data_IF_626178207667
#
_entry.id   IF_626178207667
#
_cell.length_a   1.000
_cell.length_b   1.000
_cell.length_c   1.000
_cell.angle_alpha   90.00
_cell.angle_beta   90.00
_cell.angle_gamma   90.00
#
_symmetry.space_group_name_H-M   'P 1'
#
loop_
_entity.id
_entity.type
_entity.pdbx_description
1 polymer ?
#
# COMPACT_ATOMS: atom_id res chain seq x y z
N UNK A 1 -15.68 -64.03 20.16
CA UNK A 1 -14.94 -62.92 20.59
C UNK A 1 -14.16 -61.94 19.58
N UNK A 2 -14.02 -63.14 18.38
CA UNK A 2 -12.53 -62.33 17.20
C UNK A 2 -13.57 -61.46 16.63
N UNK A 3 -14.29 -61.52 16.20
CA UNK A 3 -15.08 -60.39 15.14
C UNK A 3 -15.16 -58.78 15.29
N UNK A 4 -15.59 -58.68 16.62
CA UNK A 4 -15.79 -57.43 17.05
C UNK A 4 -14.34 -56.46 17.41
N UNK A 5 -13.38 -57.18 17.17
CA UNK A 5 -12.11 -56.66 17.90
C UNK A 5 -11.70 -56.04 16.35
N UNK A 6 -11.37 -56.95 15.37
CA UNK A 6 -11.56 -56.60 14.24
C UNK A 6 -12.28 -55.42 13.76
N UNK A 7 -13.24 -55.35 14.07
CA UNK A 7 -14.38 -54.06 13.48
C UNK A 7 -14.33 -52.88 14.18
N UNK A 8 -13.80 -52.92 15.39
CA UNK A 8 -13.67 -51.81 16.16
C UNK A 8 -12.31 -51.44 15.56
N UNK A 9 -11.04 -51.91 15.16
CA UNK A 9 -10.07 -51.29 14.79
C UNK A 9 -10.05 -50.84 13.35
N UNK A 10 -11.21 -51.18 12.64
CA UNK A 10 -11.31 -50.96 11.49
C UNK A 10 -12.06 -49.19 11.38
N UNK A 11 -12.92 -49.64 12.25
CA UNK A 11 -13.54 -48.14 12.56
C UNK A 11 -12.93 -47.00 13.26
N UNK A 12 -12.24 -48.08 13.90
CA UNK A 12 -11.17 -46.41 14.55
C UNK A 12 -10.20 -46.15 13.61
N UNK A 13 -9.61 -46.94 12.78
CA UNK A 13 -9.09 -46.39 11.37
C UNK A 13 -9.37 -45.67 10.56
N UNK A 14 -10.85 -46.10 10.71
CA UNK A 14 -12.01 -45.28 9.42
C UNK A 14 -11.77 -43.67 9.52
N UNK A 15 -12.60 -43.77 11.38
CA UNK A 15 -12.54 -42.54 11.99
C UNK A 15 -11.08 -41.48 11.79
N UNK A 16 -9.85 -42.34 12.36
CA UNK A 16 -8.81 -41.68 11.97
C UNK A 16 -8.29 -41.01 10.71
N UNK A 17 -8.57 -41.66 9.88
CA UNK A 17 -8.58 -40.74 8.15
C UNK A 17 -9.23 -40.02 7.74
N UNK A 18 -10.68 -40.13 8.02
CA UNK A 18 -11.61 -38.92 8.66
C UNK A 18 -11.05 -37.60 8.57
N UNK A 19 -10.75 -38.03 10.23
CA UNK A 19 -10.15 -36.92 10.97
C UNK A 19 -9.06 -36.14 10.32
N UNK A 20 -8.07 -36.86 9.39
CA UNK A 20 -6.72 -36.56 9.14
C UNK A 20 -7.31 -35.49 7.88
N UNK A 21 -8.46 -35.97 7.00
CA UNK A 21 -8.82 -35.47 5.68
C UNK A 21 -9.42 -34.13 5.90
N UNK A 22 -10.19 -33.93 7.03
CA UNK A 22 -10.58 -32.98 7.18
C UNK A 22 -9.39 -31.87 7.64
N UNK A 23 -9.00 -31.93 8.65
CA UNK A 23 -7.11 -31.33 8.88
C UNK A 23 -6.88 -30.70 7.81
N UNK A 24 -6.24 -31.66 6.71
CA UNK A 24 -5.65 -31.70 5.67
C UNK A 24 -6.65 -30.37 4.88
N UNK A 25 -7.84 -30.56 4.35
CA UNK A 25 -8.64 -29.81 3.97
C UNK A 25 -8.78 -28.41 4.17
N UNK A 26 -8.98 -28.26 6.17
CA UNK A 26 -8.95 -27.12 6.75
C UNK A 26 -7.71 -26.70 6.48
N UNK A 27 -6.44 -27.29 6.40
CA UNK A 27 -5.12 -26.23 6.54
C UNK A 27 -5.11 -25.68 4.97
N UNK A 28 -5.89 -26.48 3.82
CA UNK A 28 -5.27 -26.00 2.80
C UNK A 28 -6.30 -24.89 2.47
N UNK A 29 -7.75 -24.95 3.07
CA UNK A 29 -8.85 -23.56 2.86
C UNK A 29 -8.09 -22.49 3.73
N UNK A 30 -7.91 -22.54 4.92
CA UNK A 30 -7.04 -21.94 5.53
C UNK A 30 -5.51 -20.95 5.15
N UNK A 31 -5.22 -22.15 4.24
CA UNK A 31 -3.68 -21.14 3.11
C UNK A 31 -4.17 -20.85 2.01
N UNK A 32 -5.41 -21.10 1.64
CA UNK A 32 -5.81 -20.22 0.15
C UNK A 32 -6.71 -18.88 0.74
N UNK A 33 -7.33 -19.11 2.44
CA UNK A 33 -7.94 -17.51 2.86
C UNK A 33 -6.71 -16.52 3.27
N UNK A 34 -5.69 -17.02 3.85
CA UNK A 34 -4.63 -16.29 3.79
C UNK A 34 -3.88 -15.23 3.02
N UNK A 35 -3.90 -16.34 1.76
CA UNK A 35 -3.55 -15.96 0.45
C UNK A 35 -4.06 -14.62 -0.15
N UNK A 36 -5.04 -14.47 0.19
CA UNK A 36 -6.25 -12.91 -0.11
C UNK A 36 -5.96 -11.44 1.02
N UNK A 37 -5.32 -11.70 1.57
CA UNK A 37 -5.33 -10.42 2.16
C UNK A 37 -4.45 -9.47 1.79
N UNK A 38 -4.38 -9.00 0.42
CA UNK A 38 -3.39 -8.31 -0.09
C UNK A 38 -3.30 -7.02 0.26
N UNK A 39 -2.20 -6.52 1.33
CA UNK A 39 -2.01 -5.13 1.71
C UNK A 39 -1.24 -4.84 0.64
N UNK A 40 -1.98 -4.08 -0.20
CA UNK A 40 -1.26 -3.46 -1.24
C UNK A 40 -0.58 -2.53 -0.90
N UNK A 41 0.90 -2.75 -0.99
CA UNK A 41 2.22 -1.41 -1.06
C UNK A 41 1.84 -0.82 0.51
N UNK A 42 2.71 -1.41 1.40
CA UNK A 42 3.05 -0.43 2.78
C UNK A 42 4.54 0.60 1.71
N UNK A 43 4.33 1.99 2.06
CA UNK A 43 4.74 3.20 1.18
C UNK A 43 5.78 2.93 2.10
N UNK A 44 6.97 3.25 1.01
CA UNK A 44 8.10 3.29 1.85
C UNK A 44 8.53 4.69 1.39
N UNK A 45 8.11 5.78 2.90
CA UNK A 45 8.99 7.10 2.34
C UNK A 45 10.16 7.24 2.90
N UNK A 46 10.89 7.99 1.85
CA UNK A 46 12.06 8.88 1.87
C UNK A 46 12.36 10.48 2.18
N UNK A 47 13.80 10.50 2.09
CA UNK A 47 13.84 11.94 2.22
C UNK A 47 13.60 12.32 0.86
N UNK A 48 12.84 13.55 0.26
CA UNK A 48 12.99 13.97 -1.27
C UNK A 48 14.37 14.54 -1.65
N UNK A 49 15.35 14.80 -0.65
CA UNK A 49 16.77 15.22 -0.86
C UNK A 49 17.89 14.10 -1.77
N UNK A 50 17.17 12.93 -1.50
CA UNK A 50 17.78 11.87 -2.30
C UNK A 50 17.91 11.90 -3.81
N UNK A 51 19.24 11.84 -4.32
CA UNK A 51 18.98 12.14 -5.69
C UNK A 51 18.07 11.64 -7.14
N UNK A 52 17.83 10.27 -6.47
CA UNK A 52 16.93 9.84 -7.71
C UNK A 52 15.05 10.48 -7.47
N UNK A 53 15.04 11.69 -6.57
CA UNK A 53 13.85 12.44 -6.70
C UNK A 53 14.36 13.72 -7.19
N UNK A 54 15.39 14.45 -7.46
CA UNK A 54 15.65 15.18 -7.77
C UNK A 54 14.70 16.14 -9.05
N UNK A 55 14.91 15.15 -9.83
CA UNK A 55 14.07 15.43 -11.37
C UNK A 55 12.24 15.81 -11.28
N UNK A 56 11.66 15.47 -9.40
CA UNK A 56 10.17 15.72 -9.60
C UNK A 56 9.95 17.10 -9.46
N UNK A 57 11.16 17.86 -8.91
CA UNK A 57 11.14 19.22 -8.46
C UNK A 57 11.48 20.10 -9.56
N UNK A 58 11.27 21.20 -9.77
CA UNK A 58 11.67 22.78 -10.15
C UNK A 58 13.00 22.81 -9.27
N UNK A 59 12.98 22.96 -7.89
CA UNK A 59 13.47 24.07 -7.02
C UNK A 59 13.71 22.58 -5.56
N UNK A 60 14.66 23.00 -4.61
CA UNK A 60 15.10 21.86 -4.07
C UNK A 60 13.82 21.68 -2.82
N UNK A 61 13.11 20.99 -2.87
CA UNK A 61 12.32 20.18 -2.19
C UNK A 61 12.37 21.21 -0.81
N UNK A 62 11.63 21.16 0.40
CA UNK A 62 11.74 20.95 2.01
C UNK A 62 12.25 19.79 2.63
N UNK A 63 13.27 20.52 3.78
CA UNK A 63 13.64 19.18 3.96
C UNK A 63 13.13 18.18 4.76
N UNK A 64 11.81 18.70 5.16
CA UNK A 64 11.25 17.45 5.59
C UNK A 64 10.12 16.82 4.94
N UNK A 65 9.93 16.78 3.89
CA UNK A 65 9.54 16.23 2.91
C UNK A 65 9.87 14.55 2.57
N UNK A 66 8.36 13.80 2.69
CA UNK A 66 9.00 12.47 1.75
C UNK A 66 8.77 12.54 0.90
N UNK A 67 9.27 11.46 -0.19
CA UNK A 67 9.26 11.32 -1.25
C UNK A 67 9.10 9.17 -1.53
N UNK A 68 7.87 8.94 -1.93
CA UNK A 68 7.47 7.51 -2.41
C UNK A 68 7.38 7.49 -3.71
N UNK A 69 7.53 6.52 -4.11
CA UNK A 69 7.61 5.75 -5.91
C UNK A 69 6.64 4.34 -5.60
N UNK A 70 5.00 4.12 -5.57
CA UNK A 70 4.24 3.31 -5.57
C UNK A 70 4.04 2.10 -6.93
N UNK A 71 4.79 1.13 -6.91
CA UNK A 71 4.33 0.14 -7.99
C UNK A 71 2.93 -0.04 -7.70
N UNK A 72 1.73 -0.04 -8.83
CA UNK A 72 0.47 -0.87 -9.01
C UNK A 72 0.52 -1.36 -9.98
N UNK A 73 -1.09 -1.94 -9.97
CA UNK A 73 -0.78 -3.00 -11.33
C UNK A 73 -1.42 -1.69 -12.16
N UNK A 74 -1.52 -1.76 -13.65
CA UNK A 74 -1.83 -1.12 -14.89
C UNK A 74 -3.04 -1.17 -14.59
N UNK A 75 -3.44 -2.37 -15.08
CA UNK A 75 -4.92 -3.05 -14.86
C UNK A 75 -5.26 -4.76 -14.18
N UNK A 76 -6.59 -5.01 -14.59
CA UNK A 76 -7.01 -6.10 -13.57
C UNK A 76 -6.64 -7.51 -14.19
N UNK A 77 -5.82 -7.69 -15.21
CA UNK A 77 -4.77 -8.61 -15.15
C UNK A 77 -3.86 -8.87 -14.76
N UNK A 78 -3.17 -7.77 -14.26
CA UNK A 78 -1.75 -7.54 -13.47
C UNK A 78 -0.79 -7.97 -13.54
N UNK A 79 -0.64 -8.22 -15.53
CA UNK A 79 0.61 -8.14 -16.12
C UNK A 79 1.39 -7.31 -16.15
N UNK A 80 1.09 -5.75 -15.76
CA UNK A 80 2.21 -4.79 -16.47
C UNK A 80 1.90 -4.23 -15.09
N UNK A 81 3.20 -3.41 -14.43
CA UNK A 81 2.97 -2.12 -13.10
C UNK A 81 2.79 -0.83 -13.93
N UNK A 82 2.85 0.25 -12.92
CA UNK A 82 2.77 1.24 -13.17
C UNK A 82 3.45 1.91 -11.66
N UNK A 83 4.29 2.91 -11.82
CA UNK A 83 4.50 3.16 -10.73
C UNK A 83 4.16 4.79 -10.61
N UNK A 84 3.44 5.14 -9.26
CA UNK A 84 2.56 6.71 -8.54
C UNK A 84 3.95 7.08 -8.22
N UNK A 85 4.07 8.29 -8.07
CA UNK A 85 5.12 9.43 -7.20
C UNK A 85 4.08 9.76 -6.36
N UNK A 86 4.84 9.90 -5.54
CA UNK A 86 3.95 10.82 -4.03
C UNK A 86 5.11 11.87 -3.26
N UNK A 87 4.78 12.79 -2.63
CA UNK A 87 5.12 13.41 -1.87
C UNK A 87 4.40 13.22 -0.24
N UNK A 88 4.85 13.69 0.84
CA UNK A 88 4.15 13.55 2.29
C UNK A 88 4.96 14.88 2.63
N UNK A 89 4.01 15.55 3.61
CA UNK A 89 5.03 16.46 4.32
C UNK A 89 4.11 15.86 5.53
N UNK A 90 4.70 15.07 6.44
CA UNK A 90 4.39 14.66 7.84
C UNK A 90 4.15 15.73 8.85
N UNK A 91 3.18 15.79 9.47
CA UNK A 91 2.50 16.49 10.66
C UNK A 91 3.70 16.14 11.79
N UNK A 92 3.90 16.45 12.71
CA UNK A 92 4.89 16.45 13.95
C UNK A 92 3.71 15.76 14.95
N UNK A 93 2.37 15.74 14.53
CA UNK A 93 1.30 14.52 15.58
C UNK A 93 0.79 13.37 15.03
N UNK A 94 1.98 12.17 15.94
CA UNK A 94 1.36 11.02 15.53
C UNK A 94 0.22 10.41 15.50
N UNK A 95 -1.15 11.10 15.70
CA UNK A 95 -2.20 10.72 15.61
C UNK A 95 -2.82 11.74 14.13
N UNK A 96 -2.25 12.29 13.88
CA UNK A 96 -2.62 12.93 12.08
C UNK A 96 -3.17 11.47 11.32
N UNK A 97 -4.27 12.45 10.28
CA UNK A 97 -4.62 11.68 9.50
C UNK A 97 -3.94 12.24 8.36
N UNK A 98 -4.32 11.32 6.87
CA UNK A 98 -3.89 12.04 5.75
C UNK A 98 -4.80 12.28 5.12
N UNK A 99 -4.18 13.94 4.50
CA UNK A 99 -5.04 14.96 3.48
C UNK A 99 -3.88 14.81 2.13
N UNK A 100 -4.77 14.02 1.18
CA UNK A 100 -4.41 14.36 0.11
C UNK A 100 -5.05 15.43 -0.63
N UNK A 101 -3.67 15.64 -0.99
CA UNK A 101 -3.83 17.29 -1.97
C UNK A 101 -4.00 16.67 -3.83
N UNK A 102 -5.34 16.96 -4.38
CA UNK A 102 -5.37 17.14 -5.83
C UNK A 102 -5.50 18.59 -6.20
N UNK A 103 -4.22 19.16 -7.10
CA UNK A 103 -4.16 20.03 -7.91
C UNK A 103 -4.23 20.08 -9.02
N UNK A 104 -4.07 21.16 -9.96
CA UNK A 104 -4.11 21.44 -11.39
C UNK A 104 -4.72 20.72 -12.16
N UNK A 105 -4.86 21.05 -13.68
CA UNK A 105 -6.08 20.60 -14.52
C UNK A 105 -5.39 19.13 -15.16
N UNK A 106 -5.57 18.45 -15.79
CA UNK A 106 -4.89 16.98 -16.58
C UNK A 106 -3.59 17.10 -17.17
N UNK A 107 -3.06 16.25 -16.53
CA UNK A 107 -1.36 16.73 -16.90
C UNK A 107 -0.46 17.84 -16.28
N UNK A 108 -0.99 18.23 -14.54
CA UNK A 108 -0.38 18.76 -13.67
C UNK A 108 -0.35 17.57 -12.28
N UNK A 109 0.69 17.96 -11.21
CA UNK A 109 0.50 17.44 -10.23
C UNK A 109 0.77 18.31 -9.38
N UNK A 110 0.54 17.18 -7.83
CA UNK A 110 0.28 17.89 -6.57
C UNK A 110 1.52 17.64 -5.99
N UNK A 111 3.01 17.27 -6.33
CA UNK A 111 4.20 17.09 -5.27
C UNK A 111 4.69 17.98 -5.00
N UNK A 112 4.81 18.93 -5.05
CA UNK A 112 5.33 20.58 -4.76
C UNK A 112 4.40 21.58 -4.05
N UNK A 113 2.99 20.75 -4.10
CA UNK A 113 1.74 22.52 -3.91
C UNK A 113 2.00 22.80 -2.17
N UNK A 114 3.38 21.41 -1.56
CA UNK A 114 3.15 22.27 -0.20
C UNK A 114 4.46 23.23 -0.18
N UNK A 115 5.03 23.79 -1.16
CA UNK A 115 5.76 25.00 -1.42
C UNK A 115 5.53 26.13 -1.18
N UNK A 116 3.72 25.78 -1.74
CA UNK A 116 2.68 27.27 -2.43
C UNK A 116 1.99 27.08 -0.62
N UNK A 117 2.04 26.00 0.23
CA UNK A 117 1.36 26.51 1.22
C UNK A 117 1.69 27.84 2.18
N UNK A 118 1.09 28.94 2.57
CA UNK A 118 1.30 30.28 3.52
C UNK A 118 1.16 29.41 4.52
N UNK A 119 2.65 30.70 5.19
CA UNK A 119 2.34 30.27 6.65
C UNK A 119 1.52 31.15 7.59
N UNK A 120 0.17 31.18 7.45
CA UNK A 120 -0.91 31.60 8.38
C UNK A 120 -1.32 30.35 8.60
N UNK A 121 -2.33 31.00 9.84
CA UNK A 121 -2.58 30.66 11.47
C UNK A 121 -3.40 29.10 10.65
N UNK A 122 -3.83 28.87 9.53
CA UNK A 122 -5.13 28.34 8.80
C UNK A 122 -4.25 26.99 8.76
N UNK A 123 -3.30 27.28 7.84
CA UNK A 123 -2.39 26.49 7.08
C UNK A 123 -1.69 25.61 7.96
N UNK A 124 -0.83 26.35 8.62
CA UNK A 124 -0.40 26.03 10.05
C UNK A 124 -0.98 24.70 10.95
N UNK A 125 -2.65 25.00 11.43
CA UNK A 125 -3.21 23.92 11.72
C UNK A 125 -3.46 23.16 10.65
N UNK A 126 -3.49 23.14 9.77
CA UNK A 126 -3.65 22.06 8.73
C UNK A 126 -2.10 20.98 8.48
N UNK A 127 -1.00 21.83 8.57
CA UNK A 127 -0.03 21.10 8.93
C UNK A 127 0.49 20.26 10.10
N UNK A 128 -0.03 20.74 11.26
CA UNK A 128 -0.37 20.42 12.23
C UNK A 128 -0.97 18.91 12.36
N UNK A 129 -2.80 18.99 11.74
CA UNK A 129 -3.16 18.35 11.67
C UNK A 129 -3.42 16.95 11.01
N UNK A 130 -2.94 17.00 10.08
CA UNK A 130 -2.68 16.37 8.71
C UNK A 130 -0.98 15.86 8.60
N UNK A 131 -1.04 14.73 8.09
CA UNK A 131 0.16 14.29 7.05
C UNK A 131 -0.10 14.92 5.41
N UNK A 132 0.37 15.84 4.92
CA UNK A 132 0.04 16.38 3.83
C UNK A 132 0.60 15.46 2.65
N UNK A 133 -0.28 14.95 1.24
CA UNK A 133 0.30 14.12 0.53
C UNK A 133 0.37 15.05 -1.06
N UNK A 134 1.10 14.83 -1.25
CA UNK A 134 0.98 15.00 -2.75
C UNK A 134 0.80 13.80 -3.83
N UNK A 135 0.46 14.01 -4.98
CA UNK A 135 0.69 13.04 -6.03
C UNK A 135 0.63 13.35 -7.71
N UNK A 136 1.40 12.56 -7.93
CA UNK A 136 1.65 12.62 -9.43
C UNK A 136 0.41 11.54 -10.07
N UNK A 137 -0.76 11.78 -11.36
CA UNK A 137 -1.09 11.03 -11.65
C UNK A 137 -0.50 10.17 -12.47
N UNK A 138 -1.21 8.67 -12.55
CA UNK A 138 -0.95 8.08 -13.94
C UNK A 138 -0.70 9.07 -14.89
N UNK A 139 0.36 8.52 -15.67
CA UNK A 139 0.48 9.36 -17.10
C UNK A 139 0.99 10.60 -16.88
N UNK A 140 1.33 11.24 -15.61
CA UNK A 140 1.29 12.59 -15.05
C UNK A 140 3.20 12.44 -14.98
N UNK A 141 4.24 12.65 -15.73
CA UNK A 141 5.82 12.97 -14.81
C UNK A 141 5.79 13.73 -13.58
N UNK A 142 6.07 12.82 -12.56
CA UNK A 142 7.17 11.75 -12.61
C UNK A 142 6.72 10.12 -13.06
N UNK A 143 5.27 9.91 -12.37
CA UNK A 143 4.79 8.61 -12.61
C UNK A 143 5.10 8.49 -14.06
N UNK A 144 4.65 6.77 -13.93
CA UNK A 144 4.59 6.25 -15.30
C UNK A 144 4.16 6.83 -16.46
N UNK A 145 4.74 6.87 -17.73
CA UNK A 145 3.56 7.50 -18.53
C UNK A 145 2.65 6.24 -19.27
N UNK A 146 1.80 6.29 -19.95
CA UNK A 146 1.05 5.65 -20.46
C UNK A 146 0.52 5.74 -22.16
N UNK A 147 0.90 4.83 -22.52
CA UNK A 147 0.58 5.22 -23.95
C UNK A 147 -0.51 3.93 -25.00
#
# INVERSE_FOLDING_TARGET
MYCREKAFKIIFKILLSFVIIILVAAALGFGYLLSKEQTQGEVSWQSCYRPTFWSWFSLPPPAQLQCAAIELPLDDTQDKTITIAMTRLPSANADAKDLLLLSDGPGGHSLDMIDWLSEDEYTRTLKDSFHVLGVAQRGVKPSTAID
#
